data_IF_559690799165
#
_entry.id   IF_559690799165
#
_cell.length_a   1.000
_cell.length_b   1.000
_cell.length_c   1.000
_cell.angle_alpha   90.00
_cell.angle_beta   90.00
_cell.angle_gamma   90.00
#
_symmetry.space_group_name_H-M   'P 1'
#
loop_
_entity.id
_entity.type
_entity.pdbx_description
1 polymer ?
#
# COMPACT_ATOMS: atom_id res chain seq x y z
N UNK A 1 -0.86 -0.82 5.68
CA UNK A 1 -1.75 -1.27 4.18
C UNK A 1 -1.72 -0.60 2.89
N UNK A 2 -1.83 -1.40 2.13
CA UNK A 2 -1.34 -1.54 1.17
C UNK A 2 -2.46 -1.58 -0.16
N UNK A 3 -2.30 -1.07 -1.39
CA UNK A 3 -3.33 -1.51 -2.39
C UNK A 3 -4.79 -1.66 -2.49
N UNK A 4 -5.21 -0.15 -1.62
CA UNK A 4 -6.61 0.23 -2.07
C UNK A 4 -7.52 0.33 -3.16
N UNK A 5 -6.54 0.53 -3.86
CA UNK A 5 -6.70 1.12 -5.19
C UNK A 5 -8.18 1.51 -5.94
N UNK A 6 -8.84 2.17 -4.72
CA UNK A 6 -9.79 3.25 -4.78
C UNK A 6 -9.93 3.89 -6.38
N UNK A 7 -10.80 3.72 -6.91
CA UNK A 7 -12.36 3.34 -6.37
C UNK A 7 -12.53 1.79 -6.49
N UNK A 8 -11.74 0.93 -6.55
CA UNK A 8 -12.00 -0.72 -6.48
C UNK A 8 -11.85 -1.33 -5.32
N UNK A 9 -11.78 -0.39 -4.08
CA UNK A 9 -11.50 -0.99 -2.72
C UNK A 9 -12.83 -2.04 -2.32
N UNK A 10 -12.39 -2.92 -1.41
CA UNK A 10 -13.83 -3.45 -0.62
C UNK A 10 -13.99 -2.62 0.58
N UNK A 11 -15.26 -2.01 0.00
CA UNK A 11 -15.97 -1.30 0.56
C UNK A 11 -16.20 -1.43 2.47
N UNK A 12 -16.24 -3.05 2.85
CA UNK A 12 -16.20 -3.24 4.12
C UNK A 12 -15.14 -3.60 4.79
N UNK A 13 -13.92 -4.25 4.27
CA UNK A 13 -12.73 -4.20 5.07
C UNK A 13 -12.31 -3.13 4.83
N UNK A 14 -12.15 -1.69 3.81
CA UNK A 14 -11.91 -0.62 4.36
C UNK A 14 -12.47 0.32 5.98
N UNK A 15 -13.81 -0.16 5.95
CA UNK A 15 -14.52 0.50 6.54
C UNK A 15 -14.45 -0.29 8.08
N UNK A 16 -13.68 -1.44 7.86
CA UNK A 16 -13.60 -2.13 9.54
C UNK A 16 -11.91 -2.05 9.53
N UNK A 17 -10.73 -1.53 8.66
CA UNK A 17 -9.61 -0.83 8.75
C UNK A 17 -9.62 0.23 9.15
N UNK A 18 -10.01 1.13 8.78
CA UNK A 18 -10.43 2.21 9.89
C UNK A 18 -10.99 2.57 10.91
N UNK A 19 -11.84 1.72 11.25
CA UNK A 19 -12.40 1.51 12.59
C UNK A 19 -11.33 1.09 14.03
N UNK A 20 -10.63 0.17 12.93
CA UNK A 20 -9.32 -0.62 13.61
C UNK A 20 -8.58 0.73 13.74
N UNK A 21 -8.26 1.01 12.89
CA UNK A 21 -7.11 3.02 13.16
C UNK A 21 -7.64 3.84 14.36
N UNK A 22 -8.65 3.52 14.08
CA UNK A 22 -9.76 4.82 14.82
C UNK A 22 -9.81 4.62 16.31
N UNK A 23 -9.33 3.34 16.69
CA UNK A 23 -9.66 2.99 17.79
C UNK A 23 -8.40 2.59 18.71
N UNK A 24 -7.60 2.02 18.04
CA UNK A 24 -6.08 1.35 18.32
C UNK A 24 -4.97 2.93 18.38
N UNK A 25 -4.94 3.75 17.82
CA UNK A 25 -4.56 5.04 17.61
C UNK A 25 -3.27 4.62 17.54
N UNK A 26 -2.63 4.10 16.56
CA UNK A 26 -1.34 4.17 15.87
C UNK A 26 -0.67 4.92 16.05
N UNK A 27 1.37 4.80 16.44
CA UNK A 27 1.98 6.10 16.13
C UNK A 27 1.85 6.40 15.07
N UNK A 28 2.09 5.22 13.95
CA UNK A 28 2.29 5.77 12.38
C UNK A 28 1.35 4.57 11.85
N UNK A 29 0.30 5.42 11.10
CA UNK A 29 -0.02 4.84 9.69
C UNK A 29 1.19 5.06 8.38
N UNK A 30 1.40 3.51 7.65
CA UNK A 30 2.18 3.22 6.41
C UNK A 30 1.41 2.81 5.18
N UNK A 31 1.32 3.61 4.43
CA UNK A 31 0.44 3.22 3.59
C UNK A 31 1.90 2.84 2.03
N UNK A 32 1.26 1.45 1.55
CA UNK A 32 2.79 0.96 0.85
C UNK A 32 2.35 0.93 -0.51
N UNK A 33 1.77 2.27 -1.33
CA UNK A 33 1.36 2.36 -2.19
C UNK A 33 0.33 2.03 -2.84
N UNK A 34 -0.24 2.37 -4.07
CA UNK A 34 -1.17 1.68 -4.83
C UNK A 34 -2.93 2.27 -4.08
N UNK A 35 -2.90 3.51 -3.44
CA UNK A 35 -4.00 4.12 -2.78
C UNK A 35 -5.29 4.23 -4.02
N UNK A 36 -4.79 5.00 -4.65
CA UNK A 36 -5.71 4.92 -5.63
C UNK A 36 -5.36 4.51 -7.44
N UNK A 37 -6.47 4.06 -7.65
CA UNK A 37 -6.11 3.35 -8.95
C UNK A 37 -5.63 4.01 -10.35
N UNK A 38 -6.45 5.52 -10.40
CA UNK A 38 -5.89 6.40 -11.81
C UNK A 38 -6.71 5.33 -12.55
N UNK A 39 -7.88 4.70 -13.17
CA UNK A 39 -8.65 4.08 -13.87
C UNK A 39 -8.46 4.95 -15.08
N UNK A 40 -8.90 5.90 -15.09
CA UNK A 40 -9.54 6.83 -16.06
C UNK A 40 -8.06 7.40 -16.85
N UNK A 41 -7.16 7.39 -16.62
CA UNK A 41 -5.67 7.84 -17.29
C UNK A 41 -4.80 6.75 -17.27
N UNK A 42 -5.07 5.21 -16.87
CA UNK A 42 -4.50 4.58 -17.10
C UNK A 42 -4.36 3.78 -18.64
N UNK A 43 -3.46 3.41 -19.09
CA UNK A 43 -2.82 2.95 -20.39
C UNK A 43 -3.96 1.94 -20.94
N UNK A 44 -4.34 0.82 -19.72
CA UNK A 44 -4.78 0.10 -19.72
C UNK A 44 -6.34 0.35 -19.94
N UNK A 45 -7.13 1.21 -19.76
CA UNK A 45 -8.50 1.74 -20.03
C UNK A 45 -8.96 2.34 -21.03
N UNK A 46 -7.27 2.68 -22.12
CA UNK A 46 -7.70 3.68 -23.32
C UNK A 46 -8.58 3.14 -23.64
N UNK A 47 -9.26 3.35 -24.86
CA UNK A 47 -10.04 3.05 -26.02
C UNK A 47 -11.15 1.92 -24.93
N UNK A 48 -11.37 1.85 -23.99
CA UNK A 48 -12.22 0.77 -23.44
C UNK A 48 -13.01 1.99 -22.38
N UNK A 49 -14.54 1.38 -21.97
CA UNK A 49 -16.07 1.98 -21.56
C UNK A 49 -15.31 2.30 -20.08
N UNK A 50 -14.02 1.59 -19.46
CA UNK A 50 -13.31 2.15 -18.40
C UNK A 50 -12.69 3.40 -17.77
N UNK A 51 -12.62 4.16 -19.33
CA UNK A 51 -11.80 5.31 -19.24
C UNK A 51 -12.76 6.10 -18.94
N UNK A 52 -14.63 5.73 -19.15
CA UNK A 52 -15.18 7.24 -19.17
C UNK A 52 -15.98 6.65 -17.37
N UNK A 53 -15.98 5.62 -17.15
CA UNK A 53 -16.95 4.87 -16.11
C UNK A 53 -17.09 6.01 -14.44
N UNK A 54 -15.63 6.56 -14.21
CA UNK A 54 -15.54 7.45 -13.28
C UNK A 54 -14.81 8.79 -13.72
N UNK A 55 -14.81 9.51 -12.66
CA UNK A 55 -13.90 10.84 -13.10
C UNK A 55 -12.67 10.82 -12.35
N UNK A 56 -11.97 11.34 -12.54
CA UNK A 56 -10.29 11.34 -11.76
C UNK A 56 -10.68 12.45 -10.71
N UNK A 57 -11.46 12.92 -10.41
CA UNK A 57 -11.72 14.13 -9.50
C UNK A 57 -12.65 13.31 -8.27
N UNK A 58 -13.70 12.63 -8.84
CA UNK A 58 -14.51 12.07 -7.97
C UNK A 58 -13.43 10.97 -6.96
N UNK A 59 -12.84 10.19 -7.73
CA UNK A 59 -11.52 9.03 -7.28
C UNK A 59 -10.76 9.47 -6.40
N UNK A 60 -9.94 10.75 -6.91
CA UNK A 60 -9.30 11.68 -5.98
C UNK A 60 -10.07 12.20 -4.50
N UNK A 61 -11.01 12.16 -4.35
CA UNK A 61 -11.84 13.44 -3.50
C UNK A 61 -12.23 11.92 -2.54
N UNK A 62 -12.79 10.81 -3.15
CA UNK A 62 -13.06 9.45 -2.53
C UNK A 62 -11.33 8.86 -1.61
N UNK A 63 -10.52 9.03 -2.53
CA UNK A 63 -9.15 8.26 -1.85
C UNK A 63 -8.44 9.45 -0.58
N UNK A 64 -9.00 11.22 -1.52
CA UNK A 64 -8.48 12.17 0.52
C UNK A 64 -9.25 11.41 1.30
N UNK A 65 -10.73 11.44 1.36
CA UNK A 65 -11.59 11.07 2.75
C UNK A 65 -11.52 9.69 3.26
N UNK A 66 -10.73 8.85 2.59
CA UNK A 66 -10.14 7.35 2.94
C UNK A 66 -9.13 7.42 3.63
N UNK A 67 -7.78 8.36 2.68
CA UNK A 67 -6.81 8.37 3.78
C UNK A 67 -6.95 8.96 5.18
N UNK A 68 -7.70 10.22 5.03
CA UNK A 68 -7.75 10.97 6.23
C UNK A 68 -8.80 10.27 7.23
N UNK A 69 -9.55 9.33 6.52
CA UNK A 69 -10.26 8.40 8.18
C UNK A 69 -8.81 7.27 8.29
N UNK A 70 -8.23 6.94 7.36
CA UNK A 70 -6.99 6.45 8.42
C UNK A 70 -6.21 6.89 9.09
N UNK A 71 -5.88 7.91 8.47
CA UNK A 71 -4.08 8.36 9.20
C UNK A 71 -5.00 9.85 10.39
N UNK A 72 -6.26 10.04 10.17
CA UNK A 72 -6.17 11.13 11.36
C UNK A 72 -5.78 11.23 13.00
N UNK A 73 -6.30 9.87 13.20
CA UNK A 73 -5.53 9.79 14.85
C UNK A 73 -4.24 8.88 14.80
N UNK A 74 -3.26 8.81 14.26
CA UNK A 74 -2.18 8.58 13.82
C UNK A 74 -0.86 10.28 14.14
N UNK A 75 0.01 9.72 14.83
CA UNK A 75 1.03 10.96 15.24
C UNK A 75 1.49 11.07 13.71
N UNK A 76 1.86 10.11 12.58
CA UNK A 76 2.81 9.77 11.09
C UNK A 76 1.88 9.38 10.94
N UNK A 77 2.15 9.60 9.40
CA UNK A 77 1.29 8.82 8.37
C UNK A 77 2.23 9.78 6.76
N UNK A 78 2.48 8.15 6.47
CA UNK A 78 3.57 7.92 5.36
C UNK A 78 3.15 6.89 4.44
N UNK A 79 3.33 7.63 2.81
CA UNK A 79 2.65 7.00 1.86
C UNK A 79 4.66 6.92 0.88
N UNK A 80 4.53 6.07 0.09
CA UNK A 80 5.55 5.30 -0.96
C UNK A 80 5.05 5.87 -2.18
N UNK A 81 5.55 5.82 -3.14
CA UNK A 81 5.64 6.23 -4.49
C UNK A 81 5.14 4.32 -5.12
N UNK A 82 4.29 4.68 -5.84
CA UNK A 82 3.70 2.90 -6.87
C UNK A 82 3.75 3.04 -8.54
N UNK A 83 3.39 2.86 -8.83
CA UNK A 83 3.73 2.58 -10.06
C UNK A 83 2.05 3.08 -10.73
N UNK A 84 0.99 3.01 -9.83
CA UNK A 84 -0.11 3.64 -10.03
C UNK A 84 -0.22 5.32 -9.91
N UNK A 85 1.25 5.91 -8.61
CA UNK A 85 0.79 6.79 -8.59
C UNK A 85 1.88 7.56 -10.40
N UNK A 86 2.54 6.69 -10.60
CA UNK A 86 3.58 6.95 -11.85
C UNK A 86 2.26 7.13 -13.24
N UNK A 87 1.30 6.61 -13.01
CA UNK A 87 -0.19 6.39 -13.82
C UNK A 87 -0.34 8.25 -14.38
N UNK A 88 -0.19 9.22 -13.14
CA UNK A 88 -0.61 10.66 -13.24
C UNK A 88 0.85 10.75 -14.17
N UNK A 89 1.91 11.04 -13.45
CA UNK A 89 3.32 11.55 -14.10
C UNK A 89 3.24 10.95 -15.34
N UNK A 90 2.95 9.83 -16.02
CA UNK A 90 3.19 9.39 -17.55
C UNK A 90 1.79 10.46 -18.05
N UNK A 91 0.77 10.24 -17.60
CA UNK A 91 -0.39 10.76 -18.62
C UNK A 91 0.64 12.32 -18.69
N UNK A 92 0.87 13.10 -17.70
CA UNK A 92 1.53 14.98 -17.81
C UNK A 92 2.46 14.87 -18.70
N UNK A 93 3.66 13.85 -18.88
CA UNK A 93 4.68 13.33 -20.04
C UNK A 93 4.06 13.69 -21.24
N UNK A 94 2.73 12.95 -21.62
CA UNK A 94 2.17 12.90 -22.87
C UNK A 94 1.50 14.41 -23.10
N UNK A 95 1.48 15.49 -22.06
CA UNK A 95 1.17 16.95 -22.34
C UNK A 95 1.95 17.88 -21.63
N UNK A 96 3.37 17.71 -21.93
CA UNK A 96 3.93 18.88 -21.64
C UNK A 96 3.63 20.25 -21.05
N UNK A 97 2.85 20.85 -21.18
CA UNK A 97 2.47 22.07 -21.23
C UNK A 97 1.82 22.01 -19.33
N UNK A 98 1.24 20.94 -19.28
CA UNK A 98 0.84 20.62 -17.83
C UNK A 98 2.04 20.12 -16.36
N UNK A 99 2.74 19.41 -17.11
CA UNK A 99 3.79 18.84 -16.12
C UNK A 99 4.52 19.70 -15.51
N UNK A 100 4.48 20.81 -15.62
CA UNK A 100 4.77 21.91 -14.73
C UNK A 100 4.63 22.78 -14.09
N UNK A 101 2.99 22.16 -13.95
CA UNK A 101 1.75 23.05 -13.00
C UNK A 101 2.04 22.96 -11.64
N UNK A 102 2.45 23.09 -10.85
CA UNK A 102 2.31 22.82 -9.42
C UNK A 102 1.26 21.63 -8.45
N UNK A 103 0.51 22.33 -9.10
CA UNK A 103 -0.87 21.39 -8.87
C UNK A 103 -1.45 20.23 -9.00
N UNK A 104 -0.64 19.42 -10.12
CA UNK A 104 -0.47 18.04 -10.95
C UNK A 104 0.34 17.34 -10.08
N UNK A 105 1.71 18.07 -9.49
CA UNK A 105 2.43 17.27 -8.84
C UNK A 105 1.31 16.32 -7.55
N UNK A 106 1.99 14.94 -7.72
CA UNK A 106 1.22 14.01 -6.79
C UNK A 106 1.06 14.49 -5.80
N UNK A 107 2.03 15.13 -4.76
CA UNK A 107 1.56 15.14 -3.42
C UNK A 107 0.50 16.76 -3.51
N UNK A 108 0.29 17.30 -4.34
CA UNK A 108 -0.37 18.73 -4.27
C UNK A 108 -1.65 18.59 -4.84
N UNK A 109 -1.74 17.71 -6.02
CA UNK A 109 -2.81 16.68 -6.63
C UNK A 109 -3.86 16.10 -4.86
N UNK A 110 -2.88 15.15 -4.67
CA UNK A 110 -3.87 14.53 -3.47
C UNK A 110 -3.95 15.59 -1.77
N UNK A 111 -3.22 16.48 -2.27
CA UNK A 111 -3.28 17.53 -0.95
C UNK A 111 -2.78 16.55 0.45
N UNK A 112 -1.64 16.07 0.21
CA UNK A 112 -1.23 15.60 1.76
C UNK A 112 -0.45 16.41 2.50
N UNK A 113 -0.45 17.76 2.30
CA UNK A 113 0.05 18.36 3.15
C UNK A 113 -1.16 19.03 4.66
N UNK A 114 -2.25 19.38 4.07
CA UNK A 114 -3.60 19.38 4.66
C UNK A 114 -3.87 18.03 5.34
N UNK A 115 -3.41 16.97 4.95
CA UNK A 115 -3.53 15.85 5.79
C UNK A 115 -2.33 15.52 6.61
N UNK A 116 -1.62 16.29 6.58
CA UNK A 116 -0.42 15.85 7.58
C UNK A 116 0.52 14.12 6.94
N UNK A 117 0.23 13.74 5.95
CA UNK A 117 0.85 12.87 5.21
C UNK A 117 2.07 13.17 4.58
N UNK A 118 3.21 12.58 4.72
CA UNK A 118 4.40 12.61 4.67
C UNK A 118 4.38 11.30 3.15
N UNK A 119 4.55 12.13 1.81
CA UNK A 119 5.27 11.18 0.20
C UNK A 119 6.06 11.24 0.29
N UNK A 120 6.59 9.97 0.09
CA UNK A 120 8.02 8.85 -0.36
C UNK A 120 7.99 8.85 -1.88
N UNK A 121 9.33 9.49 -2.68
CA UNK A 121 9.65 8.99 -3.94
C UNK A 121 10.03 7.96 -4.26
N UNK A 122 10.53 7.29 -3.24
CA UNK A 122 11.69 6.23 -2.90
C UNK A 122 11.70 5.52 -1.68
N UNK A 123 12.13 4.72 -1.47
CA UNK A 123 12.04 3.80 -0.19
C UNK A 123 12.54 4.62 0.97
N UNK A 124 12.22 4.39 1.66
CA UNK A 124 11.46 5.01 2.86
C UNK A 124 12.03 4.48 3.93
N UNK A 125 13.40 4.69 4.91
CA UNK A 125 13.72 4.11 6.52
C UNK A 125 13.00 4.68 7.42
N UNK A 126 11.52 3.47 7.69
CA UNK A 126 10.43 4.13 8.42
C UNK A 126 11.17 3.84 10.10
N UNK A 127 11.96 2.80 10.05
CA UNK A 127 12.65 2.40 11.52
C UNK A 127 13.93 1.62 10.91
N UNK A 128 15.07 1.93 12.08
CA UNK A 128 16.71 1.31 11.68
C UNK A 128 16.38 -0.21 11.04
N UNK A 129 16.50 -0.30 10.06
CA UNK A 129 17.08 -1.43 9.63
C UNK A 129 15.60 -1.85 8.97
N UNK A 130 14.19 -1.00 8.62
CA UNK A 130 13.12 -1.36 8.10
C UNK A 130 13.61 -0.50 6.77
N UNK A 131 12.62 -0.58 5.93
CA UNK A 131 12.27 0.13 5.04
C UNK A 131 10.63 -0.46 4.55
N UNK A 132 10.32 1.03 3.80
CA UNK A 132 8.85 0.73 3.01
C UNK A 132 9.42 0.80 1.39
N UNK A 133 9.04 -0.06 0.31
CA UNK A 133 9.14 0.18 -0.69
C UNK A 133 7.69 -0.44 -1.26
N UNK A 134 7.48 0.08 -2.41
CA UNK A 134 5.84 -0.72 -2.86
C UNK A 134 6.07 -1.95 -3.22
N UNK A 135 6.92 -2.25 -4.43
CA UNK A 135 6.97 -3.99 -4.47
C UNK A 135 7.19 -3.79 -6.02
N UNK A 136 7.16 -2.94 -6.97
CA UNK A 136 7.67 -2.69 -8.19
C UNK A 136 8.90 -2.73 -8.40
N UNK A 137 9.79 -2.38 -7.69
CA UNK A 137 11.05 -2.30 -7.81
C UNK A 137 12.32 -3.69 -8.19
N UNK A 138 11.05 -4.59 -7.70
CA UNK A 138 11.70 -5.87 -7.89
C UNK A 138 10.83 -6.89 -8.49
N UNK A 139 11.63 -7.88 -8.93
CA UNK A 139 11.12 -8.89 -9.67
C UNK A 139 9.98 -9.93 -8.76
N UNK A 140 8.43 -9.81 -9.26
CA UNK A 140 7.29 -10.48 -8.59
C UNK A 140 7.48 -11.81 -8.59
N UNK A 141 7.39 -12.32 -7.31
CA UNK A 141 7.40 -14.38 -7.10
C UNK A 141 5.84 -14.36 -6.70
N UNK A 142 5.89 -15.69 -7.28
CA UNK A 142 4.65 -16.23 -7.15
C UNK A 142 3.84 -16.51 -5.79
N UNK A 143 5.16 -16.77 -4.81
CA UNK A 143 5.12 -17.26 -3.37
C UNK A 143 4.83 -16.00 -2.57
N UNK A 144 4.12 -15.77 -1.57
CA UNK A 144 3.88 -14.64 -0.70
C UNK A 144 5.09 -14.70 0.06
N UNK A 145 5.53 -13.41 0.41
CA UNK A 145 7.04 -12.77 1.13
C UNK A 145 8.40 -13.10 0.32
N UNK A 146 7.80 -13.45 -0.95
CA UNK A 146 9.28 -13.66 -1.14
C UNK A 146 10.06 -12.46 -2.31
N UNK A 147 8.82 -11.51 -2.69
CA UNK A 147 8.88 -10.43 -3.55
C UNK A 147 9.72 -9.70 -2.89
N UNK A 148 8.89 -9.33 -1.16
CA UNK A 148 9.96 -8.43 -0.66
C UNK A 148 10.77 -8.93 0.18
N UNK A 149 10.90 -10.27 0.57
CA UNK A 149 12.68 -10.88 1.02
C UNK A 149 13.26 -10.41 -0.39
N UNK A 150 13.38 -10.48 -1.55
CA UNK A 150 14.26 -10.67 -2.62
C UNK A 150 14.71 -9.23 -2.97
N UNK A 151 13.90 -8.38 -2.35
CA UNK A 151 14.16 -6.84 -2.04
C UNK A 151 14.74 -6.58 -0.99
N UNK A 152 14.72 -6.96 0.05
CA UNK A 152 15.15 -7.38 1.40
C UNK A 152 16.51 -7.48 1.58
N UNK A 153 17.07 -8.83 0.89
CA UNK A 153 18.60 -9.18 0.17
C UNK A 153 19.15 -8.43 -0.29
N UNK A 154 18.54 -7.37 -1.26
CA UNK A 154 19.36 -6.42 -1.95
C UNK A 154 19.32 -5.24 -1.63
N UNK A 155 18.85 -4.78 -0.52
CA UNK A 155 18.86 -3.76 0.37
C UNK A 155 19.59 -4.18 1.58
N UNK A 156 20.05 -5.10 1.93
CA UNK A 156 20.42 -5.47 3.00
C UNK A 156 19.71 -5.05 4.35
N UNK A 157 18.53 -5.12 4.41
CA UNK A 157 17.38 -4.55 5.89
C UNK A 157 16.20 -5.34 5.45
N UNK A 158 15.39 -5.30 6.77
CA UNK A 158 13.87 -5.52 6.52
C UNK A 158 12.80 -4.73 5.23
N UNK A 159 11.96 -5.60 4.41
CA UNK A 159 11.66 -4.63 3.27
C UNK A 159 9.67 -5.02 3.66
N UNK A 160 9.13 -4.12 4.11
CA UNK A 160 7.66 -3.87 3.88
C UNK A 160 7.00 -3.51 2.39
N UNK A 161 6.22 -4.29 1.82
CA UNK A 161 5.76 -4.12 0.44
C UNK A 161 4.41 -4.34 0.51
N UNK A 162 3.70 -3.79 -0.75
CA UNK A 162 2.59 -4.04 -1.87
C UNK A 162 2.62 -4.43 -2.79
N UNK A 163 2.21 -4.16 -4.05
CA UNK A 163 1.89 -4.22 -5.52
C UNK A 163 1.67 -5.83 -6.08
N UNK A 164 1.92 -6.57 -4.92
CA UNK A 164 1.83 -8.17 -5.84
C UNK A 164 0.32 -8.79 -5.27
N UNK A 165 -0.48 -7.69 -4.48
CA UNK A 165 -1.12 -8.32 -3.84
C UNK A 165 -1.80 -9.50 -2.81
N UNK A 166 -0.26 -9.79 -2.13
CA UNK A 166 -0.08 -10.81 -1.48
C UNK A 166 0.03 -10.59 0.04
N UNK A 167 -0.48 -11.25 0.91
CA UNK A 167 -0.01 -11.37 2.38
C UNK A 167 0.80 -12.67 2.35
N UNK A 168 1.65 -12.04 2.95
CA UNK A 168 2.87 -12.59 3.64
C UNK A 168 4.10 -12.64 3.79
N UNK A 169 4.72 -13.25 4.55
CA UNK A 169 5.96 -12.96 5.58
C UNK A 169 6.97 -14.20 5.20
N UNK A 170 8.37 -13.58 5.13
CA UNK A 170 9.30 -14.62 4.59
C UNK A 170 11.10 -14.13 5.25
N UNK A 171 11.57 -15.08 5.58
CA UNK A 171 12.69 -14.25 7.06
C UNK A 171 13.56 -14.97 5.93
N UNK A 172 15.01 -14.04 6.18
CA UNK A 172 16.42 -14.80 5.95
C UNK A 172 17.34 -14.51 7.06
N UNK A 173 18.16 -15.46 7.59
CA UNK A 173 18.92 -15.08 8.53
C UNK A 173 20.43 -15.34 7.29
N UNK A 174 21.27 -14.26 7.93
CA UNK A 174 22.56 -14.46 7.78
C UNK A 174 23.87 -13.87 8.58
N UNK A 175 24.92 -14.82 8.25
CA UNK A 175 26.24 -14.31 9.30
C UNK A 175 26.43 -15.69 10.24
N UNK A 176 27.04 -15.40 10.44
CA UNK A 176 28.14 -16.81 11.35
C UNK A 176 28.29 -17.18 12.32
N UNK A 177 28.08 -18.30 13.54
CA UNK A 177 28.44 -18.12 14.45
C UNK A 177 27.29 -17.20 15.44
N UNK A 178 28.16 -15.97 16.71
CA UNK A 178 27.23 -15.69 17.04
C UNK A 178 27.09 -14.00 16.39
N UNK A 179 27.12 -14.09 15.33
CA UNK A 179 27.38 -12.85 14.73
C UNK A 179 26.44 -13.05 13.28
N UNK A 180 24.80 -12.94 13.50
CA UNK A 180 24.04 -13.52 12.80
C UNK A 180 22.98 -12.48 12.80
N UNK A 181 22.01 -11.78 11.31
CA UNK A 181 21.19 -11.03 11.83
C UNK A 181 19.83 -11.83 11.38
N UNK A 182 19.03 -11.85 11.59
CA UNK A 182 17.68 -11.98 10.20
C UNK A 182 17.00 -10.70 10.04
N UNK A 183 16.55 -10.68 7.97
CA UNK A 183 16.02 -9.87 8.04
C UNK A 183 14.49 -10.54 7.50
N UNK A 184 13.90 -9.39 6.87
CA UNK A 184 11.98 -9.78 6.97
C UNK A 184 11.83 -9.81 5.31
N UNK A 185 11.02 -10.09 4.89
CA UNK A 185 10.72 -9.58 3.53
C UNK A 185 9.06 -9.59 3.66
N UNK A 186 7.99 -8.65 3.78
CA UNK A 186 6.49 -8.87 4.03
C UNK A 186 5.40 -8.07 3.26
N UNK A 187 4.90 -8.88 2.30
CA UNK A 187 4.42 -8.64 1.42
C UNK A 187 2.42 -8.44 2.10
N UNK A 188 2.37 -7.09 2.32
CA UNK A 188 1.24 -6.46 3.35
C UNK A 188 -0.36 -7.11 2.17
N UNK A 189 -0.61 -7.83 1.49
CA UNK A 189 -1.82 -8.00 1.06
C UNK A 189 -2.30 -6.82 -0.21
N UNK A 190 -3.10 -6.64 0.15
CA UNK A 190 -4.83 -5.63 -0.53
C UNK A 190 -6.11 -5.49 0.07
N UNK A 191 -6.34 -4.09 -0.40
CA UNK A 191 -8.09 -4.20 0.27
C UNK A 191 -8.58 -4.03 -0.96
N UNK A 192 -8.71 -4.29 -2.21
CA UNK A 192 -9.08 -4.19 -3.44
C UNK A 192 -10.10 -5.22 -3.54
N UNK A 193 -11.40 -4.80 -3.71
CA UNK A 193 -12.44 -5.87 -4.22
C UNK A 193 -12.05 -6.52 -5.44
N UNK A 194 -12.10 -7.62 -4.87
CA UNK A 194 -11.37 -8.74 -6.26
C UNK A 194 -12.72 -8.90 -7.50
N UNK A 195 -13.79 -8.84 -7.03
CA UNK A 195 -14.84 -9.29 -8.15
C UNK A 195 -14.62 -7.68 -9.06
N UNK A 196 -14.20 -6.90 -8.40
CA UNK A 196 -13.92 -5.96 -9.79
C UNK A 196 -12.69 -5.93 -10.12
N UNK A 197 -11.87 -6.83 -10.27
CA UNK A 197 -10.35 -6.54 -10.37
C UNK A 197 -10.51 -7.75 -12.39
N UNK A 198 -11.60 -7.59 -12.93
CA UNK A 198 -12.30 -8.40 -13.84
C UNK A 198 -10.89 -8.88 -15.06
N UNK A 199 -9.81 -8.30 -14.74
CA UNK A 199 -8.61 -8.39 -15.91
C UNK A 199 -8.27 -9.49 -15.45
N UNK A 200 -7.84 -10.29 -13.88
CA UNK A 200 -7.47 -11.17 -13.60
C UNK A 200 -8.25 -12.66 -14.10
N UNK A 201 -9.61 -12.72 -14.48
CA UNK A 201 -10.05 -13.38 -15.03
C UNK A 201 -10.56 -14.32 -14.11
N UNK A 202 -10.11 -14.27 -12.75
CA UNK A 202 -11.12 -14.51 -11.43
C UNK A 202 -9.73 -15.53 -10.81
N UNK A 203 -8.04 -15.79 -11.53
CA UNK A 203 -7.61 -16.67 -10.69
C UNK A 203 -6.48 -16.43 -10.02
N UNK A 204 -6.47 -14.62 -9.67
CA UNK A 204 -5.50 -14.46 -9.08
C UNK A 204 -5.07 -14.84 -7.54
N UNK A 205 -3.67 -15.05 -7.52
CA UNK A 205 -3.36 -15.59 -6.32
C UNK A 205 -2.93 -14.06 -5.01
N UNK A 206 -4.91 -13.48 -4.71
CA UNK A 206 -4.19 -12.25 -3.88
C UNK A 206 -5.14 -12.57 -2.49
N UNK A 207 -4.45 -12.04 -1.57
CA UNK A 207 -5.21 -12.26 -0.55
C UNK A 207 -5.58 -10.73 0.19
N UNK A 208 -6.35 -10.23 0.81
CA UNK A 208 -7.24 -9.26 1.55
C UNK A 208 -6.64 -9.28 3.12
N UNK A 209 -5.60 -8.35 3.13
CA UNK A 209 -5.43 -7.98 4.64
C UNK A 209 -4.44 -6.78 4.52
N UNK A 210 -3.65 -6.72 5.80
CA UNK A 210 -3.38 -5.41 6.57
C UNK A 210 -2.19 -6.15 7.52
N UNK A 211 -0.99 -5.71 7.53
CA UNK A 211 0.04 -5.74 9.13
C UNK A 211 0.29 -5.15 9.69
N UNK A 212 0.17 -4.92 10.94
CA UNK A 212 0.39 -4.15 12.39
C UNK A 212 2.04 -4.46 12.72
N UNK A 213 2.85 -3.98 13.17
CA UNK A 213 3.82 -3.83 13.21
C UNK A 213 4.59 -3.11 15.11
N UNK A 214 4.65 -4.05 15.75
CA UNK A 214 4.63 -3.40 16.87
C UNK A 214 6.25 -3.61 16.95
N UNK A 215 6.75 -2.45 17.14
CA UNK A 215 7.94 -1.73 18.10
C UNK A 215 7.89 -1.57 19.30
N UNK A 216 9.19 -2.38 20.26
CA UNK A 216 9.27 -1.94 21.61
C UNK A 216 10.69 -1.44 21.96
N UNK A 217 10.92 -0.69 21.31
CA UNK A 217 12.26 -0.43 21.14
C UNK A 217 13.52 -0.09 20.84
N UNK A 218 13.57 -2.00 20.26
CA UNK A 218 14.76 -2.29 20.09
C UNK A 218 14.01 -3.45 18.80
N UNK A 219 13.46 -4.07 18.85
CA UNK A 219 12.93 -5.41 17.83
C UNK A 219 11.57 -4.99 17.34
N UNK A 220 11.39 -5.39 15.75
CA UNK A 220 10.10 -5.25 15.49
C UNK A 220 9.05 -6.74 14.94
N UNK A 221 8.11 -6.44 15.58
CA UNK A 221 7.10 -8.14 15.50
C UNK A 221 5.94 -7.56 14.68
N UNK A 222 6.23 -8.53 13.52
CA UNK A 222 4.91 -7.97 12.23
C UNK A 222 4.08 -9.45 12.92
N UNK A 223 2.74 -8.54 12.53
CA UNK A 223 1.09 -9.69 12.91
C UNK A 223 0.86 -9.32 11.55
N UNK A 224 0.84 -10.73 10.63
CA UNK A 224 0.41 -10.77 9.68
C UNK A 224 -1.48 -10.23 9.98
N UNK A 225 -2.10 -9.82 9.64
CA UNK A 225 -3.72 -9.60 10.15
C UNK A 225 -4.65 -10.26 8.34
N UNK A 226 -5.05 -11.24 8.21
CA UNK A 226 -6.06 -11.92 6.93
C UNK A 226 -7.35 -11.26 7.36
N UNK A 227 -8.04 -10.79 5.78
CA UNK A 227 -9.16 -10.17 6.21
C UNK A 227 -10.01 -11.41 5.45
N UNK A 228 -11.36 -11.58 5.62
CA UNK A 228 -12.11 -12.65 5.30
C UNK A 228 -12.65 -11.62 3.67
N UNK A 229 -13.29 -12.81 3.24
CA UNK A 229 -13.90 -12.28 1.77
C UNK A 229 -15.26 -11.31 1.68
N UNK A 230 -15.89 -11.38 2.90
CA UNK A 230 -16.99 -10.35 3.31
C UNK A 230 -16.33 -9.21 4.32
N UNK A 231 -14.90 -9.13 4.17
CA UNK A 231 -14.48 -7.88 4.87
C UNK A 231 -13.75 -8.05 6.13
N UNK A 232 -14.61 -9.02 6.75
CA UNK A 232 -14.46 -9.05 8.67
C UNK A 232 -12.91 -9.54 8.69
N UNK A 233 -12.66 -9.31 9.71
CA UNK A 233 -11.59 -9.72 10.19
C UNK A 233 -11.20 -9.69 12.16
N UNK A 234 -10.03 -10.75 12.53
CA UNK A 234 -9.92 -10.37 14.29
C UNK A 234 -8.57 -9.87 14.30
N UNK A 235 -8.40 -8.67 15.05
CA UNK A 235 -7.15 -8.19 15.40
C UNK A 235 -7.11 -7.50 16.82
N UNK A 236 -5.95 -7.97 17.37
CA UNK A 236 -5.15 -7.72 18.76
C UNK A 236 -6.90 -7.91 19.40
N UNK A 237 -7.03 -9.27 19.89
CA UNK A 237 -8.34 -9.83 20.90
C UNK A 237 -10.06 -9.23 20.09
N UNK A 238 -10.07 -8.62 18.81
CA UNK A 238 -11.14 -8.27 18.77
C UNK A 238 -11.97 -8.39 17.02
N UNK A 239 -12.92 -8.08 17.28
CA UNK A 239 -13.60 -8.92 16.01
C UNK A 239 -14.29 -7.05 14.64
N UNK A 240 -14.04 -7.71 13.86
CA UNK A 240 -14.06 -6.25 13.02
C UNK A 240 -14.85 -6.87 12.12
N UNK A 241 -16.33 -6.50 11.97
CA UNK A 241 -17.48 -7.01 11.30
C UNK A 241 -18.44 -5.92 10.27
#
# INVERSE_FOLDING_TARGET
VSDLQIPLNHEVATKNVIKLARREKFDSVLVVGDEIDFQTISKWSEGTPLAYEQTLHADRELTQSILWDLTENAREAHIVRSNHTDRLYNTLLKVPGLMNLPELQYEKFMDFATMGIQFHKTFYEFEKGWILAHGDEGNTNPNPGLTALNLAKKAGKSVVCGHTHKLGLSAYTEGVGANYRTIYGIEVGNLMDKKQASYTKGIANWQMGIVILDWDGKNMTPHMIPINKDGSFTALGKSYV
#
